data_IF_813943779319
#
_entry.id   IF_813943779319
#
_cell.length_a   1.000
_cell.length_b   1.000
_cell.length_c   1.000
_cell.angle_alpha   90.00
_cell.angle_beta   90.00
_cell.angle_gamma   90.00
#
_symmetry.space_group_name_H-M   'P 1'
#
loop_
_entity.id
_entity.type
_entity.pdbx_description
1 polymer ?
#
# COMPACT_ATOMS: atom_id res chain seq x y z
N UNK A 1 -13.88 20.64 -56.46
CA UNK A 1 -13.17 19.83 -55.69
C UNK A 1 -13.44 19.15 -54.67
N UNK A 2 -14.10 17.86 -54.85
CA UNK A 2 -13.76 16.70 -53.53
C UNK A 2 -12.64 16.68 -52.55
N UNK A 3 -12.74 17.24 -51.59
CA UNK A 3 -11.94 17.16 -50.30
C UNK A 3 -12.31 16.45 -48.89
N UNK A 4 -11.82 15.13 -49.14
CA UNK A 4 -12.48 13.80 -48.04
C UNK A 4 -12.39 14.56 -46.94
N UNK A 5 -13.37 14.36 -45.66
CA UNK A 5 -13.57 14.44 -44.20
C UNK A 5 -13.73 13.10 -43.76
N UNK A 6 -12.63 12.69 -43.60
CA UNK A 6 -12.33 11.29 -42.97
C UNK A 6 -10.79 11.11 -42.25
N UNK A 7 -11.54 11.14 -41.16
CA UNK A 7 -10.69 9.89 -39.94
C UNK A 7 -11.42 10.84 -38.59
N UNK A 8 -12.27 10.39 -37.86
CA UNK A 8 -12.12 10.59 -36.11
C UNK A 8 -12.64 9.20 -35.24
N UNK A 9 -13.29 8.25 -36.22
CA UNK A 9 -14.06 7.40 -35.48
C UNK A 9 -13.01 6.33 -34.85
N UNK A 10 -11.92 5.96 -35.48
CA UNK A 10 -10.78 5.03 -35.71
C UNK A 10 -9.90 5.46 -34.72
N UNK A 11 -9.37 6.70 -34.51
CA UNK A 11 -8.50 7.12 -33.41
C UNK A 11 -9.15 7.05 -32.16
N UNK A 12 -10.39 7.84 -32.36
CA UNK A 12 -10.97 7.75 -31.26
C UNK A 12 -11.38 6.25 -30.55
N UNK A 13 -11.47 5.28 -31.16
CA UNK A 13 -11.29 4.04 -30.31
C UNK A 13 -10.33 3.34 -30.61
N UNK A 14 -8.67 3.49 -31.01
CA UNK A 14 -7.61 3.48 -30.61
C UNK A 14 -7.30 3.69 -29.54
N UNK A 15 -7.41 5.18 -29.73
CA UNK A 15 -7.39 5.90 -27.54
C UNK A 15 -8.09 4.92 -26.74
N UNK A 16 -9.06 4.78 -26.78
CA UNK A 16 -10.93 4.20 -26.42
C UNK A 16 -9.86 2.83 -25.93
N UNK A 17 -9.23 2.00 -26.51
CA UNK A 17 -8.62 0.59 -26.54
C UNK A 17 -7.68 0.53 -25.61
N UNK A 18 -6.66 1.43 -26.04
CA UNK A 18 -5.45 1.38 -25.43
C UNK A 18 -5.67 2.00 -23.84
N UNK A 19 -6.84 2.64 -23.54
CA UNK A 19 -6.90 3.27 -21.91
C UNK A 19 -7.84 2.15 -21.23
N UNK A 20 -8.39 1.10 -22.35
CA UNK A 20 -8.88 -0.11 -21.78
C UNK A 20 -8.03 -1.30 -21.15
N UNK A 21 -7.30 -0.66 -22.11
CA UNK A 21 -6.01 -1.83 -21.76
C UNK A 21 -5.16 -1.55 -20.50
N UNK A 22 -4.47 -0.21 -20.50
CA UNK A 22 -4.01 0.08 -19.56
C UNK A 22 -4.66 -0.04 -17.89
N UNK A 23 -5.69 -0.16 -18.27
CA UNK A 23 -7.37 0.07 -16.88
C UNK A 23 -6.83 -1.80 -16.44
N UNK A 24 -6.43 -2.55 -17.45
CA UNK A 24 -6.35 -3.96 -17.29
C UNK A 24 -5.25 -3.96 -16.77
N UNK A 25 -4.23 -3.60 -16.84
CA UNK A 25 -2.97 -3.94 -16.49
C UNK A 25 -2.47 -4.07 -14.66
N UNK A 26 -3.59 -3.29 -14.18
CA UNK A 26 -3.47 -3.19 -12.73
C UNK A 26 -4.55 -3.66 -12.22
N UNK A 27 -5.01 -4.45 -12.79
CA UNK A 27 -6.62 -5.47 -12.51
C UNK A 27 -6.00 -6.77 -12.25
N UNK A 28 -7.18 -7.48 -11.14
CA UNK A 28 -6.96 -8.93 -11.58
C UNK A 28 -7.25 -9.88 -12.56
N UNK A 29 -6.57 -10.33 -13.39
CA UNK A 29 -7.37 -11.09 -14.38
C UNK A 29 -8.52 -12.31 -14.55
N UNK A 30 -9.48 -12.17 -13.34
CA UNK A 30 -10.75 -12.77 -12.99
C UNK A 30 -11.34 -11.52 -12.27
N UNK A 31 -12.43 -11.52 -12.75
CA UNK A 31 -13.57 -11.03 -11.60
C UNK A 31 -13.87 -11.00 -10.32
N UNK A 32 -12.62 -9.94 -9.05
CA UNK A 32 -12.80 -10.30 -7.95
C UNK A 32 -13.71 -9.57 -7.57
N UNK A 33 -15.15 -8.49 -7.93
CA UNK A 33 -15.55 -7.66 -7.67
C UNK A 33 -16.62 -8.00 -6.43
N UNK A 34 -16.93 -9.53 -6.61
CA UNK A 34 -18.06 -10.13 -5.35
C UNK A 34 -17.24 -10.12 -4.18
N UNK A 35 -17.91 -10.14 -3.26
CA UNK A 35 -17.66 -10.25 -2.21
C UNK A 35 -17.02 -11.30 -1.43
N UNK A 36 -17.51 -12.46 -2.02
CA UNK A 36 -16.53 -13.72 -1.56
C UNK A 36 -15.08 -13.58 -1.81
N UNK A 37 -14.63 -12.44 -2.21
CA UNK A 37 -13.01 -12.48 -2.51
C UNK A 37 -12.71 -10.74 -1.55
N UNK A 38 -13.85 -10.71 -0.72
CA UNK A 38 -13.37 -9.87 0.41
C UNK A 38 -11.90 -9.94 1.38
N UNK A 39 -11.49 -11.45 1.38
CA UNK A 39 -10.39 -11.70 2.08
C UNK A 39 -9.32 -10.70 0.92
N UNK A 40 -9.26 -10.95 -0.45
CA UNK A 40 -8.28 -10.15 -1.14
C UNK A 40 -8.12 -8.68 -1.00
N UNK A 41 -9.10 -7.84 -0.48
CA UNK A 41 -9.29 -6.71 -0.09
C UNK A 41 -8.95 -6.63 1.17
N UNK A 42 -8.91 -7.33 2.45
CA UNK A 42 -8.72 -7.09 3.87
C UNK A 42 -6.71 -7.09 3.94
N UNK A 43 -6.15 -7.55 2.76
CA UNK A 43 -4.76 -7.81 2.79
C UNK A 43 -4.38 -5.84 2.90
N UNK A 44 -3.41 -5.81 3.76
CA UNK A 44 -3.20 -4.28 4.15
C UNK A 44 -1.25 -4.82 4.15
N UNK A 45 -0.73 -4.42 3.05
CA UNK A 45 0.68 -4.14 3.69
C UNK A 45 1.56 -2.71 4.02
N UNK A 46 2.55 -3.07 5.01
CA UNK A 46 2.93 -1.67 5.42
C UNK A 46 4.37 -1.88 5.42
N UNK A 47 4.79 -1.18 4.74
CA UNK A 47 6.35 -0.76 4.55
C UNK A 47 6.91 0.20 5.20
N UNK A 48 7.59 -0.44 6.23
CA UNK A 48 8.47 0.65 7.23
C UNK A 48 9.55 1.05 6.67
N UNK A 49 9.89 1.78 5.87
CA UNK A 49 11.21 2.19 4.79
C UNK A 49 12.46 2.62 5.74
N UNK A 50 11.90 3.73 6.89
CA UNK A 50 12.82 3.21 8.22
C UNK A 50 11.94 3.96 8.90
N UNK A 51 12.36 3.31 10.16
CA UNK A 51 12.02 4.35 11.17
C UNK A 51 13.27 4.28 12.49
N UNK A 52 13.55 5.45 12.74
CA UNK A 52 14.52 5.62 13.66
C UNK A 52 14.20 6.92 15.15
N UNK A 53 14.91 6.65 15.81
CA UNK A 53 14.51 7.51 17.46
C UNK A 53 16.00 7.02 17.96
N UNK A 54 16.18 7.99 18.70
CA UNK A 54 16.81 8.35 19.60
C UNK A 54 17.32 9.40 20.13
N UNK A 55 17.91 9.48 21.10
CA UNK A 55 18.10 11.04 21.77
C UNK A 55 19.60 11.51 21.42
N UNK A 56 18.93 13.04 21.00
CA UNK A 56 20.30 13.66 20.81
C UNK A 56 20.67 14.85 21.09
N UNK A 57 21.59 15.49 20.92
CA UNK A 57 22.17 17.38 21.36
C UNK A 57 22.60 16.87 22.56
N UNK A 58 22.70 17.91 23.27
CA UNK A 58 23.18 18.21 24.69
C UNK A 58 22.13 17.81 25.89
N UNK A 59 20.42 18.60 25.42
CA UNK A 59 19.68 18.82 25.97
C UNK A 59 18.58 17.28 26.19
N UNK A 60 19.17 16.38 25.66
CA UNK A 60 18.55 14.96 25.26
C UNK A 60 17.59 14.89 24.78
N UNK A 61 17.00 15.54 23.78
CA UNK A 61 15.95 15.93 23.04
C UNK A 61 15.71 14.88 21.64
N UNK A 62 14.63 14.27 21.87
CA UNK A 62 14.24 12.94 21.15
C UNK A 62 14.20 13.73 19.45
N UNK A 63 14.81 12.42 18.72
CA UNK A 63 15.36 13.13 17.29
C UNK A 63 14.34 11.70 16.79
N UNK A 64 13.25 11.92 16.54
CA UNK A 64 12.49 11.25 15.58
C UNK A 64 11.78 11.10 14.28
N UNK A 65 12.33 10.07 13.14
CA UNK A 65 11.84 10.19 11.94
C UNK A 65 11.89 8.96 11.22
N UNK A 66 10.51 8.63 10.33
CA UNK A 66 9.92 7.63 10.06
C UNK A 66 9.10 7.76 8.61
N UNK A 67 9.60 6.81 7.93
CA UNK A 67 8.69 6.67 6.58
C UNK A 67 7.86 5.79 6.75
N UNK A 68 6.77 5.34 6.93
CA UNK A 68 5.96 4.56 7.05
C UNK A 68 4.73 4.63 5.60
N UNK A 69 4.65 3.39 4.46
CA UNK A 69 3.20 3.73 3.46
C UNK A 69 2.48 2.14 3.73
N UNK A 70 1.28 2.90 3.39
CA UNK A 70 0.34 1.52 3.54
C UNK A 70 -0.24 0.87 2.02
N UNK A 71 0.50 0.10 1.77
CA UNK A 71 -0.79 -0.58 0.51
C UNK A 71 -1.57 -1.50 0.66
N UNK A 72 -2.81 -1.29 -0.01
CA UNK A 72 -3.98 -1.25 -0.13
C UNK A 72 -4.51 -2.41 -1.52
N UNK A 73 -5.46 -3.28 -1.46
CA UNK A 73 -5.93 -3.54 -2.70
C UNK A 73 -8.09 -3.14 -3.30
N UNK A 74 -7.91 -2.67 -4.30
CA UNK A 74 -9.15 -2.01 -4.67
C UNK A 74 -10.63 -3.20 -5.15
N UNK A 75 -11.80 -3.06 -5.13
CA UNK A 75 -12.45 -3.87 -5.59
C UNK A 75 -12.42 -4.73 -6.89
N UNK A 76 -11.38 -4.71 -7.75
CA UNK A 76 -10.64 -5.53 -8.38
C UNK A 76 -9.32 -5.75 -8.21
N UNK A 77 -8.88 -5.61 -7.58
CA UNK A 77 -7.39 -6.10 -7.17
C UNK A 77 -6.40 -5.03 -7.32
N UNK A 78 -6.86 -4.16 -8.08
CA UNK A 78 -5.83 -2.59 -8.43
C UNK A 78 -4.60 -2.73 -7.07
N UNK A 79 -3.86 -2.32 -6.86
CA UNK A 79 -2.75 -2.30 -5.72
C UNK A 79 -2.44 -0.81 -5.50
N UNK A 80 -2.45 0.12 -4.71
CA UNK A 80 -2.11 1.15 -4.19
C UNK A 80 -1.47 2.16 -3.02
N UNK A 81 -0.35 2.56 -3.06
CA UNK A 81 0.32 2.89 -1.83
C UNK A 81 -0.46 4.03 -1.63
N UNK A 82 -0.36 4.50 -0.57
CA UNK A 82 -0.56 5.69 0.52
C UNK A 82 0.79 6.03 1.68
N UNK A 83 0.76 7.32 2.00
CA UNK A 83 1.33 7.57 3.20
C UNK A 83 0.72 6.88 4.31
N UNK A 84 1.61 6.77 5.89
CA UNK A 84 1.18 6.56 6.71
C UNK A 84 1.83 6.48 7.79
N UNK A 85 1.83 6.12 8.94
CA UNK A 85 2.72 6.19 10.22
C UNK A 85 2.96 5.17 10.87
N UNK A 86 4.15 5.00 11.72
CA UNK A 86 3.66 4.42 12.76
C UNK A 86 2.60 3.72 14.05
N UNK A 87 1.77 5.05 14.01
CA UNK A 87 0.89 5.05 15.28
C UNK A 87 -0.64 4.02 14.21
N UNK A 88 -0.40 3.98 12.84
CA UNK A 88 -1.45 2.97 12.17
C UNK A 88 -0.94 1.86 11.77
N UNK A 89 0.32 1.00 12.54
CA UNK A 89 0.74 -0.31 12.52
C UNK A 89 -0.34 -1.25 13.55
N UNK A 90 -0.26 -2.29 13.05
CA UNK A 90 -1.38 -2.77 13.70
C UNK A 90 -0.55 -3.44 15.43
N UNK A 91 -1.30 -3.39 16.14
CA UNK A 91 -0.61 -4.11 17.28
C UNK A 91 0.21 -5.76 17.73
N UNK A 92 -0.02 -6.15 16.15
CA UNK A 92 0.89 -7.36 15.45
C UNK A 92 1.84 -7.30 15.39
N UNK A 93 2.56 -6.00 14.88
CA UNK A 93 3.59 -5.39 14.24
C UNK A 93 4.73 -5.57 15.43
N UNK A 94 5.55 -5.57 15.32
CA UNK A 94 6.81 -5.94 15.83
C UNK A 94 7.66 -4.64 15.89
N UNK A 95 8.47 -4.44 16.93
CA UNK A 95 9.77 -4.06 17.12
C UNK A 95 9.64 -2.15 16.68
N UNK A 96 8.41 -1.97 16.83
CA UNK A 96 8.13 -0.36 17.44
C UNK A 96 7.72 0.05 18.26
N UNK A 97 7.27 -1.12 19.30
CA UNK A 97 6.27 -1.21 20.36
C UNK A 97 6.74 0.41 21.01
N UNK A 98 8.01 0.53 21.20
CA UNK A 98 8.04 1.64 22.07
C UNK A 98 8.50 3.15 21.04
N UNK A 99 7.97 2.92 19.71
CA UNK A 99 8.25 4.10 19.16
C UNK A 99 7.10 5.40 19.97
N UNK A 100 7.83 6.52 20.03
CA UNK A 100 6.68 7.41 21.03
C UNK A 100 7.09 7.71 22.57
N UNK A 101 7.58 6.83 23.18
CA UNK A 101 8.29 7.02 24.60
C UNK A 101 9.26 7.66 24.69
N UNK A 102 10.04 8.26 26.12
CA UNK A 102 11.41 8.32 26.48
C UNK A 102 12.44 8.31 25.10
N UNK A 103 12.38 8.62 24.12
CA UNK A 103 13.17 8.56 23.31
C UNK A 103 14.56 6.81 23.33
N UNK A 104 13.68 5.98 23.44
CA UNK A 104 14.87 4.42 23.03
C UNK A 104 15.56 4.62 22.25
N UNK A 105 16.78 4.35 21.83
CA UNK A 105 17.33 4.02 20.43
C UNK A 105 16.57 3.53 19.62
N UNK A 106 15.46 3.39 18.70
CA UNK A 106 14.76 2.56 17.58
C UNK A 106 15.87 2.87 16.37
N UNK A 107 15.95 1.61 15.49
CA UNK A 107 16.38 1.67 13.98
C UNK A 107 15.53 0.38 13.97
N UNK A 108 14.83 0.69 13.16
CA UNK A 108 13.55 -0.50 12.62
C UNK A 108 12.89 -0.20 10.84
N UNK A 109 13.37 -1.70 10.09
CA UNK A 109 12.42 -1.62 8.59
C UNK A 109 12.00 -2.72 8.77
N UNK A 110 10.78 -2.55 8.24
CA UNK A 110 10.39 -3.83 8.15
C UNK A 110 9.01 -3.88 7.07
N UNK A 111 8.61 -4.71 6.30
CA UNK A 111 7.56 -5.10 5.58
C UNK A 111 6.81 -5.95 6.26
N UNK A 112 5.65 -5.28 6.71
CA UNK A 112 4.72 -6.31 7.62
C UNK A 112 2.80 -6.15 6.95
N UNK A 113 2.72 -7.48 6.93
CA UNK A 113 1.11 -8.08 5.96
C UNK A 113 0.52 -8.18 6.79
N UNK A 114 -1.14 -8.02 7.13
CA UNK A 114 -1.73 -8.47 7.65
C UNK A 114 -2.93 -9.05 6.68
N UNK A 115 -4.10 -9.48 7.52
CA UNK A 115 -5.01 -10.46 6.42
C UNK A 115 -6.37 -10.58 7.24
N UNK A 116 -7.64 -10.49 6.59
CA UNK A 116 -8.97 -11.70 6.92
C UNK A 116 -8.92 -12.49 5.77
N UNK A 117 -8.85 -14.22 6.35
CA UNK A 117 -9.11 -15.18 5.81
C UNK A 117 -10.15 -15.30 4.92
N UNK A 118 -10.36 -16.28 4.59
CA UNK A 118 -12.17 -16.62 3.73
C UNK A 118 -13.32 -16.72 4.97
N UNK A 119 -12.86 -17.38 6.04
CA UNK A 119 -13.39 -17.62 7.45
C UNK A 119 -13.77 -15.83 8.41
N UNK A 120 -12.42 -15.26 8.02
CA UNK A 120 -12.71 -13.96 8.42
C UNK A 120 -11.71 -14.20 10.03
N UNK A 121 -10.85 -15.43 9.82
CA UNK A 121 -9.45 -15.35 10.89
C UNK A 121 -8.44 -14.06 10.32
N UNK A 122 -8.07 -13.97 11.75
CA UNK A 122 -6.56 -12.64 11.46
C UNK A 122 -5.40 -13.64 11.37
N UNK A 123 -4.69 -13.29 10.56
CA UNK A 123 -3.18 -13.59 9.88
C UNK A 123 -2.31 -12.31 9.68
N UNK A 124 -1.27 -12.87 9.99
CA UNK A 124 -0.09 -11.80 9.39
C UNK A 124 1.45 -12.37 9.08
N UNK A 125 2.16 -11.65 8.50
CA UNK A 125 3.72 -11.82 8.59
C UNK A 125 4.27 -10.96 8.14
N UNK A 126 5.50 -10.78 9.29
CA UNK A 126 6.27 -10.16 9.52
C UNK A 126 7.74 -10.13 8.27
N UNK A 127 8.43 -9.57 8.17
CA UNK A 127 10.13 -9.43 7.48
C UNK A 127 10.92 -8.19 7.83
N UNK A 128 11.67 -8.60 8.45
CA UNK A 128 12.51 -7.97 8.64
C UNK A 128 13.76 -7.26 8.44
N UNK A 129 14.17 -6.28 8.09
CA UNK A 129 15.66 -6.42 7.07
C UNK A 129 16.52 -4.72 7.00
#
# INVERSE_FOLDING_TARGET
MLGRKGSNAAWDNLVRADYALQLVEDRADIDISGPEFNFVRSIRVFDVRYARQHESGRDGDCNRSAAVVLGTYGIQGDFSWRVSSPAALPDAHAGLERWGEHCPSIYHRSVFVEWRDYSGNYGFEQVNY
#
